data_IF_824041590403
#
_entry.id   IF_824041590403
#
_cell.length_a   1.000
_cell.length_b   1.000
_cell.length_c   1.000
_cell.angle_alpha   90.00
_cell.angle_beta   90.00
_cell.angle_gamma   90.00
#
_symmetry.space_group_name_H-M   'P 1'
#
loop_
_entity.id
_entity.type
_entity.pdbx_description
1 polymer ?
#
# COMPACT_ATOMS: atom_id res chain seq x y z
N UNK A 1 -3.18 -21.13 18.18
CA UNK A 1 -4.23 -19.99 18.04
C UNK A 1 -4.13 -19.47 17.00
N UNK A 2 -4.73 -19.62 15.70
CA UNK A 2 -4.78 -19.29 14.45
C UNK A 2 -6.19 -18.23 14.36
N UNK A 3 -7.04 -18.27 15.57
CA UNK A 3 -8.77 -18.19 15.24
C UNK A 3 -8.78 -16.67 15.63
N UNK A 4 -7.96 -15.48 16.33
CA UNK A 4 -8.57 -14.45 16.67
C UNK A 4 -8.25 -13.27 15.40
N UNK A 5 -6.91 -13.66 15.02
CA UNK A 5 -6.41 -12.41 13.97
C UNK A 5 -6.99 -12.00 12.89
N UNK A 6 -8.05 -13.20 12.59
CA UNK A 6 -8.86 -12.66 11.32
C UNK A 6 -10.17 -11.51 11.42
N UNK A 7 -10.18 -11.16 12.52
CA UNK A 7 -11.57 -10.38 12.74
C UNK A 7 -10.89 -9.30 13.14
N UNK A 8 -9.75 -8.88 12.67
CA UNK A 8 -9.03 -7.57 12.41
C UNK A 8 -8.80 -7.21 11.26
N UNK A 9 -8.84 -8.11 10.18
CA UNK A 9 -8.39 -8.09 9.08
C UNK A 9 -9.86 -6.88 7.75
N UNK A 10 -9.34 -5.92 7.43
CA UNK A 10 -10.42 -4.87 6.37
C UNK A 10 -10.84 -5.93 5.42
N UNK A 11 -12.04 -6.22 5.32
CA UNK A 11 -12.69 -6.68 3.86
C UNK A 11 -11.81 -6.44 2.66
N UNK A 12 -11.57 -7.75 1.96
CA UNK A 12 -11.13 -7.53 0.01
C UNK A 12 -12.24 -6.67 -0.61
N UNK A 13 -11.23 -6.05 -1.04
CA UNK A 13 -11.76 -5.81 -2.42
C UNK A 13 -11.72 -6.01 -3.89
N UNK A 14 -11.87 -7.39 -4.44
CA UNK A 14 -11.51 -8.12 -5.45
C UNK A 14 -11.63 -7.17 -6.80
N UNK A 15 -12.86 -6.55 -7.10
CA UNK A 15 -13.17 -6.13 -7.87
C UNK A 15 -13.34 -4.41 -7.87
N UNK A 16 -12.39 -3.25 -7.84
CA UNK A 16 -12.13 -2.53 -7.78
C UNK A 16 -12.77 -1.66 -9.23
N UNK A 17 -13.60 -0.64 -9.14
CA UNK A 17 -14.01 0.35 -10.07
C UNK A 17 -13.50 1.47 -10.19
N UNK A 18 -13.62 2.30 -8.97
CA UNK A 18 -12.94 3.55 -9.13
C UNK A 18 -11.36 3.82 -8.74
N UNK A 19 -10.52 4.85 -9.13
CA UNK A 19 -9.08 4.93 -8.62
C UNK A 19 -9.21 4.56 -6.96
N UNK A 20 -10.06 5.38 -6.41
CA UNK A 20 -10.24 5.36 -4.94
C UNK A 20 -10.21 4.08 -4.40
N UNK A 21 -10.99 2.68 -5.01
CA UNK A 21 -11.26 1.92 -4.57
C UNK A 21 -9.98 0.72 -4.96
N UNK A 22 -9.16 1.45 -5.89
CA UNK A 22 -8.03 0.68 -6.19
C UNK A 22 -6.98 0.77 -5.57
N UNK A 23 -6.92 1.91 -5.03
CA UNK A 23 -5.99 2.51 -3.88
C UNK A 23 -6.22 1.94 -3.02
N UNK A 24 -7.66 2.23 -2.31
CA UNK A 24 -8.17 1.11 -1.05
C UNK A 24 -7.65 -0.27 -0.92
N UNK A 25 -7.92 -0.90 -2.18
CA UNK A 25 -7.79 -2.50 -2.29
C UNK A 25 -6.28 -2.66 -2.33
N UNK A 26 -5.60 -1.98 -3.17
CA UNK A 26 -3.87 -2.03 -2.58
C UNK A 26 -3.26 -1.84 -1.34
N UNK A 27 -3.81 -0.79 -0.45
CA UNK A 27 -3.54 -0.99 0.86
C UNK A 27 -4.34 -1.81 1.62
N UNK A 28 -5.64 -2.35 1.38
CA UNK A 28 -5.87 -3.61 2.27
C UNK A 28 -4.80 -4.93 1.84
N UNK A 29 -4.46 -4.92 0.37
CA UNK A 29 -3.77 -6.54 0.02
C UNK A 29 -2.45 -6.13 0.83
N UNK A 30 -1.65 -4.93 1.11
CA UNK A 30 -0.71 -4.73 2.01
C UNK A 30 -0.77 -5.19 3.36
N UNK A 31 -1.94 -4.26 3.96
CA UNK A 31 -2.59 -5.19 5.45
C UNK A 31 -2.44 -6.28 5.77
N UNK A 32 -2.94 -7.09 4.12
CA UNK A 32 -3.26 -8.51 4.38
C UNK A 32 -1.70 -9.10 4.22
N UNK A 33 -0.86 -8.80 3.42
CA UNK A 33 0.19 -9.10 2.73
C UNK A 33 1.36 -9.00 4.27
N UNK A 34 1.14 -8.18 4.52
CA UNK A 34 1.76 -7.82 6.19
C UNK A 34 1.59 -8.78 7.76
N UNK A 35 0.23 -8.59 7.43
CA UNK A 35 -0.43 -9.62 8.65
C UNK A 35 0.16 -11.15 8.34
N UNK A 36 0.61 -11.50 7.23
CA UNK A 36 0.56 -13.06 7.03
C UNK A 36 2.30 -13.15 7.64
N UNK A 37 3.39 -11.89 7.79
CA UNK A 37 4.42 -11.83 7.66
C UNK A 37 4.47 -11.01 9.33
N UNK A 38 3.65 -11.54 10.33
CA UNK A 38 4.18 -10.87 11.53
C UNK A 38 3.93 -9.57 11.56
N UNK A 39 3.21 -8.69 10.52
CA UNK A 39 3.25 -7.76 10.32
C UNK A 39 4.28 -6.71 10.51
N UNK A 40 5.82 -7.09 9.51
CA UNK A 40 6.43 -6.83 9.45
C UNK A 40 7.53 -7.62 7.94
N UNK A 41 7.78 -6.82 7.12
CA UNK A 41 8.40 -7.69 5.82
C UNK A 41 9.32 -6.93 5.36
N UNK A 42 9.97 -7.10 4.52
CA UNK A 42 10.91 -5.84 3.08
C UNK A 42 9.99 -5.90 2.21
N UNK A 43 10.12 -4.70 1.72
CA UNK A 43 8.95 -4.15 0.66
C UNK A 43 8.99 -4.99 -0.69
N UNK A 44 9.99 -5.25 -0.78
CA UNK A 44 10.28 -6.33 -2.02
C UNK A 44 9.57 -7.79 -1.77
N UNK A 45 9.36 -8.37 -1.11
CA UNK A 45 8.48 -9.40 -0.64
C UNK A 45 6.56 -9.02 -0.60
N UNK A 46 6.81 -7.92 -0.40
CA UNK A 46 5.49 -7.35 -0.78
C UNK A 46 5.00 -7.21 -1.69
N UNK A 47 5.49 -6.69 -2.40
CA UNK A 47 5.39 -6.18 -4.14
C UNK A 47 5.35 -7.37 -4.63
N UNK A 48 5.70 -9.00 -4.66
CA UNK A 48 5.60 -10.07 -5.24
C UNK A 48 4.52 -11.10 -4.61
N UNK A 49 3.38 -10.47 -3.76
CA UNK A 49 2.08 -10.94 -3.27
C UNK A 49 1.01 -10.75 -4.75
N UNK A 50 0.81 -11.33 -5.13
CA UNK A 50 -0.32 -12.03 -6.38
C UNK A 50 -1.45 -11.07 -6.28
N UNK A 51 -2.02 -10.90 -5.24
CA UNK A 51 -2.78 -9.25 -5.28
C UNK A 51 -2.49 -8.14 -5.51
N UNK A 52 -1.49 -7.57 -4.79
CA UNK A 52 -0.64 -6.54 -4.92
C UNK A 52 -0.16 -6.35 -6.21
N UNK A 53 0.39 -7.09 -6.96
CA UNK A 53 0.55 -6.92 -8.41
C UNK A 53 -0.50 -6.84 -9.70
N UNK A 54 -1.76 -7.14 -8.75
CA UNK A 54 -3.13 -7.39 -9.61
C UNK A 54 -3.38 -5.69 -9.82
N UNK A 55 -3.26 -5.31 -8.35
CA UNK A 55 -4.21 -3.97 -8.35
C UNK A 55 -2.68 -2.45 -8.19
N UNK A 56 -1.73 -3.38 -8.85
CA UNK A 56 -0.29 -2.11 -8.79
C UNK A 56 -0.76 -1.85 -10.22
N UNK A 57 -0.85 -2.09 -10.83
CA UNK A 57 -0.56 -1.94 -12.35
C UNK A 57 -1.35 -1.15 -12.97
N UNK A 58 -2.41 -0.86 -12.35
CA UNK A 58 -3.25 0.74 -12.88
C UNK A 58 -2.99 1.88 -11.73
N UNK A 59 -2.04 2.31 -10.88
CA UNK A 59 -1.89 3.00 -10.07
C UNK A 59 -0.43 3.68 -10.23
N UNK A 60 -0.44 4.65 -10.99
CA UNK A 60 0.78 5.29 -10.66
C UNK A 60 1.86 5.81 -10.00
N UNK A 61 0.90 5.88 -8.66
CA UNK A 61 2.14 6.16 -7.61
C UNK A 61 2.47 4.84 -6.86
N UNK A 62 1.80 3.57 -7.43
CA UNK A 62 2.03 2.41 -6.81
C UNK A 62 3.52 1.78 -7.57
N UNK A 63 4.14 2.73 -8.74
CA UNK A 63 4.61 2.24 -9.49
C UNK A 63 6.19 1.85 -8.37
N UNK A 64 6.35 2.87 -7.30
CA UNK A 64 7.30 2.22 -6.53
C UNK A 64 6.38 1.98 -5.06
N UNK A 65 6.50 0.50 -4.78
CA UNK A 65 5.66 0.48 -3.60
C UNK A 65 5.99 1.46 -2.27
N UNK A 66 7.27 1.39 -2.03
CA UNK A 66 7.96 2.39 -1.45
C UNK A 66 6.87 3.48 -1.32
N UNK A 67 6.79 4.45 -2.41
CA UNK A 67 6.52 5.82 -1.93
C UNK A 67 4.35 5.59 -1.87
N UNK A 68 4.00 4.72 -2.42
CA UNK A 68 2.54 4.46 -1.84
C UNK A 68 2.39 3.87 -0.61
N UNK A 69 3.32 3.12 -0.13
CA UNK A 69 3.40 3.34 1.44
C UNK A 69 3.87 4.25 2.18
N UNK A 70 4.51 5.29 1.75
CA UNK A 70 4.46 6.26 2.72
C UNK A 70 3.41 7.63 2.62
N UNK A 71 1.96 7.34 1.14
CA UNK A 71 0.92 7.50 1.81
C UNK A 71 0.10 7.76 2.77
N UNK A 72 0.38 6.43 3.59
CA UNK A 72 -0.04 5.67 4.31
C UNK A 72 0.41 5.96 5.92
N UNK A 73 0.56 6.63 6.48
CA UNK A 73 1.90 6.71 7.84
C UNK A 73 1.21 5.98 8.44
N UNK A 74 -0.05 6.33 8.79
CA UNK A 74 -0.93 5.42 10.14
C UNK A 74 -1.04 4.29 9.84
N UNK A 75 -0.85 3.42 8.62
CA UNK A 75 -0.50 1.90 8.29
C UNK A 75 0.23 1.54 8.50
N UNK A 76 1.56 2.50 7.81
CA UNK A 76 2.69 1.63 7.60
C UNK A 76 4.16 2.24 7.72
N UNK A 77 4.64 2.09 8.65
CA UNK A 77 6.12 2.19 9.25
C UNK A 77 7.18 2.04 7.77
N UNK A 78 7.86 3.16 6.48
CA UNK A 78 8.88 2.44 6.35
C UNK A 78 10.53 2.72 6.77
N UNK A 79 11.10 1.79 6.72
CA UNK A 79 12.39 2.07 7.55
C UNK A 79 13.81 1.23 6.28
N UNK A 80 14.48 2.32 6.56
CA UNK A 80 15.69 1.82 5.50
C UNK A 80 16.69 1.45 6.84
N UNK A 81 17.18 0.60 6.74
CA UNK A 81 18.26 0.50 8.22
C UNK A 81 19.41 -0.74 7.46
N UNK A 82 20.39 -0.36 7.07
CA UNK A 82 21.97 -0.87 6.22
C UNK A 82 21.88 -1.88 7.45
N UNK A 83 21.27 -2.16 8.89
CA UNK A 83 21.91 -2.94 9.81
C UNK A 83 21.22 -4.16 9.28
N UNK A 84 19.86 -3.87 9.03
CA UNK A 84 18.80 -4.88 8.95
C UNK A 84 18.91 -5.55 7.51
N UNK A 85 19.44 -5.43 6.60
CA UNK A 85 20.26 -5.90 5.17
C UNK A 85 19.58 -4.93 4.13
N UNK A 86 20.07 -5.21 3.04
CA UNK A 86 19.49 -4.47 1.78
C UNK A 86 17.86 -4.28 1.39
N UNK A 87 17.58 -3.31 1.39
CA UNK A 87 16.31 -2.50 1.28
C UNK A 87 15.33 -1.81 2.39
N UNK A 88 14.17 -1.82 1.71
CA UNK A 88 13.42 -0.74 2.83
C UNK A 88 12.28 -2.04 3.63
N UNK A 89 12.27 -1.77 5.11
CA UNK A 89 11.17 -2.93 5.55
C UNK A 89 9.78 -2.02 5.91
N UNK A 90 9.01 -2.43 5.53
CA UNK A 90 7.65 -2.37 5.62
C UNK A 90 7.42 -3.07 7.36
N UNK A 91 6.42 -2.33 8.32
CA UNK A 91 5.90 -2.72 9.02
C UNK A 91 4.42 -1.94 9.63
N UNK A 92 3.68 -2.88 9.43
CA UNK A 92 2.08 -2.50 9.98
C UNK A 92 1.62 -1.66 11.00
N UNK A 93 1.48 -0.51 11.22
CA UNK A 93 1.07 -0.02 12.51
C UNK A 93 -0.23 -0.29 12.71
N UNK A 94 -1.11 -0.23 11.86
CA UNK A 94 -2.64 -0.03 11.90
C UNK A 94 -3.15 -0.58 11.17
N UNK A 95 -3.82 -1.56 11.48
CA UNK A 95 -5.41 -2.26 10.42
C UNK A 95 -6.31 -1.57 10.22
N UNK A 96 -6.73 -0.51 10.70
CA UNK A 96 -7.87 0.53 10.73
C UNK A 96 -7.69 1.38 9.02
N UNK A 97 -8.14 0.76 8.17
CA UNK A 97 -8.48 1.23 6.87
C UNK A 97 -9.90 2.24 6.06
N UNK A 98 -10.40 2.79 7.38
CA UNK A 98 -11.26 3.43 7.59
C UNK A 98 -11.51 4.69 6.93
N UNK A 99 -9.90 5.52 7.26
CA UNK A 99 -10.06 6.74 6.16
C UNK A 99 -9.47 6.66 5.08
N UNK A 100 -10.26 7.61 3.96
CA UNK A 100 -9.67 7.94 2.91
C UNK A 100 -10.05 8.69 2.27
N UNK A 101 -9.72 10.18 3.40
CA UNK A 101 -9.14 11.14 3.02
C UNK A 101 -8.00 11.01 2.73
N UNK A 102 -7.24 10.31 2.71
CA UNK A 102 -5.85 10.19 1.91
C UNK A 102 -5.64 9.82 1.09
N UNK A 103 -6.59 9.12 0.30
CA UNK A 103 -6.71 8.47 -0.77
C UNK A 103 -7.30 9.87 -1.95
N UNK A 104 -7.98 10.79 -1.51
CA UNK A 104 -8.34 11.81 -2.08
C UNK A 104 -7.74 12.67 -2.33
N UNK A 105 -6.47 13.14 -0.88
CA UNK A 105 -5.65 13.54 -1.52
C UNK A 105 -4.37 13.21 -2.18
N UNK A 106 -3.85 12.25 -2.35
CA UNK A 106 -2.95 11.31 -3.57
C UNK A 106 -3.51 11.52 -5.05
N UNK A 107 -4.74 11.08 -4.97
CA UNK A 107 -4.97 11.21 -6.32
C UNK A 107 -5.29 12.53 -6.94
N UNK A 108 -5.85 13.96 -5.83
CA UNK A 108 -5.60 15.24 -6.55
C UNK A 108 -4.05 15.29 -6.86
N UNK A 109 -2.83 15.17 -5.99
CA UNK A 109 -1.61 15.71 -6.01
C UNK A 109 -1.44 14.80 -7.40
N UNK A 110 -1.68 13.69 -7.98
CA UNK A 110 -1.47 12.89 -9.10
C UNK A 110 -1.61 13.49 -10.14
N UNK A 111 -3.06 14.30 -10.26
CA UNK A 111 -2.99 14.84 -10.95
C UNK A 111 -2.69 16.36 -11.83
N UNK A 112 -2.25 16.95 -10.89
CA UNK A 112 -1.60 17.97 -10.51
C UNK A 112 -0.13 17.81 -11.29
N UNK A 113 0.67 16.67 -11.02
CA UNK A 113 1.59 15.89 -11.50
C UNK A 113 2.04 16.22 -12.88
N UNK A 114 1.20 15.60 -13.22
CA UNK A 114 1.14 15.14 -14.85
C UNK A 114 0.94 16.14 -15.55
N UNK A 115 1.08 17.62 -15.36
CA UNK A 115 0.48 19.18 -16.32
C UNK A 115 1.50 19.27 -16.65
N UNK A 116 2.86 18.84 -16.52
CA UNK A 116 4.35 19.51 -16.98
C UNK A 116 5.40 18.64 -17.85
N UNK A 117 4.47 19.00 -19.06
CA UNK A 117 5.64 18.15 -20.22
C UNK A 117 4.72 17.79 -21.60
N UNK A 118 4.71 19.75 -22.37
CA UNK A 118 4.65 19.04 -23.74
C UNK A 118 4.47 20.85 -23.90
N UNK A 119 6.16 20.74 -24.37
CA UNK A 119 6.59 22.34 -25.54
C UNK A 119 7.79 21.31 -25.80
N UNK A 120 7.88 21.21 -27.12
CA UNK A 120 8.77 20.94 -28.18
C UNK A 120 8.14 20.63 -29.66
#
# INVERSE_FOLDING_TARGET
NKMRMQALLPEKIDSPNSLKERYQALRIEIVHALHKRNGRCAVQAVGQEPGIQRHKTNISQAKKLQDFVQLFPQNFALTINAAEGPGAIVTLISYDVSDLSTIETAIVLSSMSSGKGKKG
#
